data_IF_469556591356
#
_entry.id   IF_469556591356
#
_cell.length_a   1.000
_cell.length_b   1.000
_cell.length_c   1.000
_cell.angle_alpha   90.00
_cell.angle_beta   90.00
_cell.angle_gamma   90.00
#
_symmetry.space_group_name_H-M   'P 1'
#
loop_
_entity.id
_entity.type
_entity.pdbx_description
1 polymer ?
#
# COMPACT_ATOMS: atom_id res chain seq x y z
N UNK A 1 35.92 -0.46 22.09
CA UNK A 1 34.41 -1.30 22.43
C UNK A 1 33.75 0.00 22.91
N UNK A 2 33.87 0.41 23.97
CA UNK A 2 33.68 1.10 25.03
C UNK A 2 32.45 2.74 24.44
N UNK A 3 33.50 3.28 23.33
CA UNK A 3 33.19 4.32 22.81
C UNK A 3 32.16 3.71 21.31
N UNK A 4 31.82 2.61 21.09
CA UNK A 4 30.65 2.24 20.30
C UNK A 4 29.52 2.34 20.60
N UNK A 5 29.25 1.62 21.80
CA UNK A 5 28.30 1.96 22.61
C UNK A 5 27.72 2.76 23.34
N UNK A 6 28.47 3.66 23.46
CA UNK A 6 28.58 5.04 24.12
C UNK A 6 27.57 5.77 22.75
N UNK A 7 28.11 5.56 21.91
CA UNK A 7 27.53 6.18 20.72
C UNK A 7 26.24 5.98 20.39
N UNK A 8 26.14 4.59 20.02
CA UNK A 8 24.34 3.76 19.68
C UNK A 8 23.87 4.33 20.67
N UNK A 9 24.07 4.55 22.20
CA UNK A 9 22.72 4.76 23.61
C UNK A 9 22.71 6.08 22.77
N UNK A 10 23.76 7.04 22.90
CA UNK A 10 23.28 8.22 22.42
C UNK A 10 22.46 8.98 21.11
N UNK A 11 22.55 7.96 19.95
CA UNK A 11 21.60 8.17 19.28
C UNK A 11 20.31 7.62 18.96
N UNK A 12 20.21 6.64 20.20
CA UNK A 12 18.89 5.66 20.58
C UNK A 12 18.49 6.93 21.71
N UNK A 13 19.02 7.14 22.38
CA UNK A 13 18.27 8.53 23.04
C UNK A 13 17.95 9.30 22.61
N UNK A 14 18.67 10.32 21.39
CA UNK A 14 18.33 11.16 20.91
C UNK A 14 16.85 10.69 20.07
N UNK A 15 16.84 9.55 19.28
CA UNK A 15 15.65 9.06 18.06
C UNK A 15 14.49 9.27 19.47
N UNK A 16 14.80 8.52 20.33
CA UNK A 16 13.71 8.68 21.55
C UNK A 16 13.21 9.95 21.73
N UNK A 17 13.81 10.89 22.31
CA UNK A 17 13.83 12.08 22.34
C UNK A 17 13.18 12.96 21.16
N UNK A 18 13.29 12.51 19.67
CA UNK A 18 12.07 12.93 18.82
C UNK A 18 11.28 12.36 18.38
N UNK A 19 11.00 10.46 18.60
CA UNK A 19 9.67 10.41 18.65
C UNK A 19 8.97 11.00 19.60
N UNK A 20 9.40 11.23 21.29
CA UNK A 20 8.64 11.87 22.29
C UNK A 20 7.79 12.98 21.93
N UNK A 21 9.16 14.12 21.45
CA UNK A 21 8.37 15.71 20.79
C UNK A 21 7.52 15.41 19.83
N UNK A 22 7.97 14.51 18.94
CA UNK A 22 6.68 14.17 17.65
C UNK A 22 5.52 14.02 18.19
N UNK A 23 5.47 12.81 18.74
CA UNK A 23 3.87 12.30 20.08
C UNK A 23 3.47 13.39 20.82
N UNK A 24 4.04 14.50 21.48
CA UNK A 24 3.68 15.55 21.85
C UNK A 24 2.75 16.30 21.14
N UNK A 25 4.11 16.85 20.00
CA UNK A 25 3.00 17.79 19.21
C UNK A 25 1.85 17.29 18.25
N UNK A 26 1.90 16.00 17.84
CA UNK A 26 0.45 15.06 17.51
C UNK A 26 -0.50 14.97 18.13
N UNK A 27 -0.10 15.13 19.27
CA UNK A 27 -1.37 14.88 20.44
C UNK A 27 -1.86 15.91 20.88
N UNK A 28 -1.36 17.56 20.52
CA UNK A 28 -1.60 18.61 21.10
C UNK A 28 -3.37 19.35 20.10
N UNK A 29 -3.63 20.36 20.89
CA UNK A 29 -4.65 20.89 19.42
C UNK A 29 -4.22 21.68 18.55
N UNK A 30 -2.81 22.31 18.33
CA UNK A 30 -2.32 22.90 17.55
C UNK A 30 -1.89 21.77 16.28
N UNK A 31 -1.82 20.80 16.11
CA UNK A 31 -1.45 19.63 15.23
C UNK A 31 -3.04 19.34 14.74
N UNK A 32 -3.68 19.10 15.80
CA UNK A 32 -5.39 18.85 15.00
C UNK A 32 -6.13 19.50 14.25
N UNK A 33 -6.12 21.38 14.43
CA UNK A 33 -6.36 22.33 13.93
C UNK A 33 -5.54 22.45 12.94
N UNK A 34 -3.99 22.34 12.70
CA UNK A 34 -3.53 21.94 11.22
C UNK A 34 -3.83 21.35 10.27
N UNK A 35 -3.99 20.03 11.05
CA UNK A 35 -5.02 19.14 10.30
C UNK A 35 -6.35 19.30 9.34
N UNK A 36 -7.28 20.03 10.17
CA UNK A 36 -8.79 20.41 10.23
C UNK A 36 -8.83 21.18 9.03
N UNK A 37 -7.60 22.09 8.58
CA UNK A 37 -8.03 22.89 7.37
C UNK A 37 -8.50 22.17 6.60
N UNK A 38 -10.13 21.83 6.61
CA UNK A 38 -10.70 21.28 5.00
C UNK A 38 -11.18 22.63 4.51
N UNK A 39 -12.18 22.22 2.93
CA UNK A 39 -12.16 22.96 2.56
C UNK A 39 -14.22 22.77 2.23
N UNK A 40 -15.26 23.00 1.85
CA UNK A 40 -16.32 22.67 1.36
C UNK A 40 -16.46 21.86 0.08
N UNK A 41 -15.82 20.72 -0.65
CA UNK A 41 -15.98 20.33 -1.52
C UNK A 41 -16.99 18.80 -1.51
N UNK A 42 -17.44 18.63 -2.65
CA UNK A 42 -18.02 17.21 -3.23
C UNK A 42 -17.05 16.46 -3.99
N UNK A 43 -17.75 15.07 -4.19
CA UNK A 43 -16.82 14.06 -4.97
C UNK A 43 -17.40 14.41 -6.58
N UNK A 44 -16.06 14.48 -6.95
CA UNK A 44 -16.19 14.60 -8.81
C UNK A 44 -16.05 13.41 -9.39
N UNK A 45 -14.83 12.48 -8.79
CA UNK A 45 -14.18 11.38 -9.44
C UNK A 45 -14.68 9.99 -8.38
N UNK A 46 -15.44 9.65 -8.71
CA UNK A 46 -16.46 7.70 -8.03
C UNK A 46 -15.81 6.86 -8.37
N UNK A 47 -14.32 6.86 -8.09
CA UNK A 47 -13.39 5.33 -8.23
C UNK A 47 -14.45 3.83 -7.98
N UNK A 48 -14.34 3.48 -9.48
CA UNK A 48 -14.83 1.60 -9.29
C UNK A 48 -14.31 0.53 -8.23
N UNK A 49 -15.05 0.08 -7.04
CA UNK A 49 -14.33 -0.72 -6.12
C UNK A 49 -13.63 -2.04 -6.56
N UNK A 50 -14.05 -2.35 -7.83
CA UNK A 50 -13.56 -3.24 -8.57
C UNK A 50 -11.93 -3.46 -8.56
N UNK A 51 -11.63 -1.99 -9.24
CA UNK A 51 -10.18 -1.96 -9.29
C UNK A 51 -9.19 -2.53 -8.06
N UNK A 52 -9.49 -2.51 -7.24
CA UNK A 52 -9.00 -2.85 -5.74
C UNK A 52 -9.50 -4.31 -5.35
N UNK A 53 -10.58 -4.57 -5.51
CA UNK A 53 -11.51 -6.14 -4.48
C UNK A 53 -10.54 -6.96 -5.29
N UNK A 54 -9.92 -6.82 -6.51
CA UNK A 54 -9.22 -8.50 -7.18
C UNK A 54 -7.49 -8.30 -6.66
N UNK A 55 -7.03 -7.15 -6.11
CA UNK A 55 -5.60 -6.60 -5.50
C UNK A 55 -5.33 -7.06 -4.68
N UNK A 56 -6.90 -6.31 -3.77
CA UNK A 56 -6.85 -6.81 -2.16
C UNK A 56 -7.34 -7.92 -1.59
N UNK A 57 -6.54 -8.94 -1.20
CA UNK A 57 -7.05 -10.30 -0.81
C UNK A 57 -7.19 -9.82 0.52
N UNK A 58 -8.56 -9.60 0.64
CA UNK A 58 -9.23 -9.55 2.15
C UNK A 58 -9.91 -11.17 2.52
N UNK A 59 -10.98 -11.27 2.11
CA UNK A 59 -11.62 -12.86 1.90
C UNK A 59 -12.08 -13.45 0.85
N UNK A 60 -12.19 -14.44 0.30
CA UNK A 60 -12.70 -14.81 -0.68
C UNK A 60 -14.39 -15.32 -0.91
N UNK A 61 -14.90 -14.76 0.31
CA UNK A 61 -16.54 -15.02 1.10
C UNK A 61 -16.94 -13.33 0.97
N UNK A 62 -17.72 -12.88 0.40
CA UNK A 62 -18.71 -11.47 0.57
C UNK A 62 -19.87 -11.91 1.88
N UNK A 63 -19.83 -10.83 2.41
CA UNK A 63 -20.38 -10.89 3.83
C UNK A 63 -21.27 -9.66 3.48
N UNK A 64 -22.46 -9.45 4.38
CA UNK A 64 -23.98 -8.68 4.64
C UNK A 64 -23.20 -8.10 6.16
N UNK A 65 -23.21 -6.68 6.00
CA UNK A 65 -23.51 -5.96 7.42
C UNK A 65 -25.11 -5.86 7.87
N UNK A 66 -25.44 -6.93 8.50
CA UNK A 66 -26.99 -6.92 8.99
C UNK A 66 -27.09 -6.64 10.40
N UNK A 67 -26.11 -6.93 10.90
CA UNK A 67 -25.77 -7.74 12.42
C UNK A 67 -24.50 -6.81 13.23
N UNK A 68 -23.79 -6.03 12.67
CA UNK A 68 -22.65 -5.25 13.51
C UNK A 68 -23.65 -4.34 14.98
N UNK A 69 -23.42 -5.28 15.58
CA UNK A 69 -22.77 -4.17 17.48
C UNK A 69 -22.68 -3.13 17.28
N UNK A 70 -22.90 -1.68 16.45
CA UNK A 70 -21.92 -0.76 15.79
C UNK A 70 -21.27 -0.36 17.19
N UNK A 71 -21.93 -0.53 18.53
CA UNK A 71 -21.27 -0.02 20.18
C UNK A 71 -20.16 -0.62 20.52
N UNK A 72 -20.18 -2.12 20.52
CA UNK A 72 -19.18 -3.12 20.96
C UNK A 72 -18.04 -3.14 19.63
N UNK A 73 -17.95 -2.48 18.04
CA UNK A 73 -17.22 -2.66 17.62
C UNK A 73 -15.88 -2.68 18.00
N UNK A 74 -15.61 -1.11 18.32
CA UNK A 74 -14.28 -0.29 18.62
C UNK A 74 -14.28 -0.71 20.79
N UNK A 75 -14.64 -1.46 20.69
CA UNK A 75 -14.54 -1.34 22.20
C UNK A 75 -13.59 -2.59 22.74
N UNK A 76 -13.84 -4.15 21.79
CA UNK A 76 -12.90 -5.11 22.07
C UNK A 76 -11.50 -4.51 22.20
N UNK A 77 -10.75 -5.34 22.90
CA UNK A 77 -9.52 -5.28 23.61
C UNK A 77 -8.91 -6.43 22.18
N UNK A 78 -8.52 -5.72 21.30
CA UNK A 78 -8.38 -6.69 19.63
C UNK A 78 -6.55 -6.30 19.91
N UNK A 79 -6.02 -7.52 19.32
CA UNK A 79 -4.17 -7.39 19.17
C UNK A 79 -4.27 -6.66 18.14
N UNK A 80 -2.78 -6.04 17.69
CA UNK A 80 -2.68 -5.03 16.74
C UNK A 80 -2.75 -5.28 15.69
N UNK A 81 -2.43 -6.84 15.21
CA UNK A 81 -3.27 -7.08 13.61
C UNK A 81 -4.44 -7.15 13.49
N UNK A 82 -5.92 -7.54 14.41
CA UNK A 82 -7.07 -7.32 14.52
C UNK A 82 -7.70 -5.79 14.52
N UNK A 83 -6.60 -4.87 15.39
CA UNK A 83 -7.41 -3.95 15.47
C UNK A 83 -6.80 -3.44 13.68
N UNK A 84 -5.69 -3.28 13.39
CA UNK A 84 -5.10 -2.61 11.64
C UNK A 84 -6.39 -3.41 10.93
N UNK A 85 -6.56 -4.30 10.69
CA UNK A 85 -7.90 -5.05 10.18
C UNK A 85 -8.99 -4.29 9.96
N UNK A 86 -9.19 -3.99 11.37
CA UNK A 86 -10.68 -3.15 11.74
C UNK A 86 -10.58 -2.14 11.57
N UNK A 87 -9.68 -0.81 11.65
CA UNK A 87 -9.59 0.43 11.39
C UNK A 87 -9.26 0.78 10.01
N UNK A 88 -8.32 0.02 9.47
CA UNK A 88 -7.94 0.27 7.99
C UNK A 88 -9.23 0.02 6.69
N UNK A 89 -10.27 -0.73 7.09
CA UNK A 89 -11.52 -0.68 6.37
C UNK A 89 -11.37 -1.54 5.09
N UNK A 90 -10.38 -1.99 4.88
CA UNK A 90 -10.03 -3.31 3.63
C UNK A 90 -11.15 -4.03 3.43
N UNK A 91 -11.91 -4.50 4.81
CA UNK A 91 -12.51 -5.82 4.94
C UNK A 91 -14.05 -5.23 3.69
N UNK A 92 -14.64 -3.94 3.65
CA UNK A 92 -15.11 -2.65 3.06
C UNK A 92 -15.16 -3.49 1.23
N UNK A 93 -14.07 -4.28 0.73
CA UNK A 93 -13.86 -4.74 -0.40
C UNK A 93 -14.92 -6.32 -0.59
N UNK A 94 -14.39 -6.91 1.03
CA UNK A 94 -15.42 -7.83 0.42
C UNK A 94 -16.88 -7.61 1.20
N UNK A 95 -17.52 -6.80 1.36
CA UNK A 95 -18.87 -6.45 1.17
C UNK A 95 -19.44 -6.97 -0.05
N UNK A 96 -20.56 -7.51 0.45
CA UNK A 96 -22.01 -7.20 -0.89
C UNK A 96 -22.62 -6.03 -0.75
N UNK A 97 -22.33 -5.26 -2.61
CA UNK A 97 -23.25 -4.50 -2.72
C UNK A 97 -24.81 -4.32 -2.70
N UNK A 98 -25.00 -5.72 -2.19
CA UNK A 98 -26.52 -5.72 -1.22
C UNK A 98 -26.31 -5.08 0.14
N UNK A 99 -25.20 -5.05 0.91
CA UNK A 99 -25.92 -4.89 1.93
C UNK A 99 -25.71 -3.41 2.74
N UNK A 100 -26.32 -3.00 3.60
CA UNK A 100 -27.39 -1.87 4.14
C UNK A 100 -26.53 -0.93 3.95
N UNK A 101 -27.10 0.32 3.17
CA UNK A 101 -25.79 1.59 3.41
C UNK A 101 -25.81 2.74 4.16
N UNK A 102 -27.26 2.24 5.22
CA UNK A 102 -27.11 2.80 6.55
C UNK A 102 -26.24 2.42 7.48
N UNK A 103 -26.30 0.93 7.67
CA UNK A 103 -25.48 -0.03 8.16
C UNK A 103 -24.15 0.98 8.24
N UNK A 104 -23.41 0.77 6.52
CA UNK A 104 -22.15 1.11 6.56
C UNK A 104 -21.85 2.28 7.07
N UNK A 105 -22.75 3.37 6.79
CA UNK A 105 -22.35 4.47 7.04
C UNK A 105 -22.90 5.07 8.68
N UNK A 106 -23.71 4.54 9.22
CA UNK A 106 -23.12 4.50 10.54
C UNK A 106 -22.44 3.61 11.50
N UNK A 107 -21.36 2.73 10.86
CA UNK A 107 -20.07 2.29 10.87
C UNK A 107 -19.64 3.31 10.76
N UNK A 108 -18.85 3.82 9.71
CA UNK A 108 -18.05 5.14 9.40
C UNK A 108 -18.67 6.49 10.15
N UNK A 109 -19.74 6.88 10.77
CA UNK A 109 -19.97 7.72 11.05
C UNK A 109 -19.62 7.77 12.69
N UNK A 110 -19.93 6.23 13.33
CA UNK A 110 -19.11 6.15 14.68
C UNK A 110 -18.09 6.24 14.56
N UNK A 111 -17.57 5.39 13.44
CA UNK A 111 -16.05 5.69 13.78
C UNK A 111 -15.25 7.16 13.68
N UNK A 112 -16.03 8.30 13.29
CA UNK A 112 -15.43 9.59 12.52
C UNK A 112 -15.97 9.90 14.13
N UNK A 113 -16.97 10.04 15.05
CA UNK A 113 -16.71 10.61 16.16
C UNK A 113 -16.33 9.96 17.16
N UNK A 114 -15.68 8.51 17.19
CA UNK A 114 -14.92 8.70 18.12
C UNK A 114 -13.57 8.49 17.74
N UNK A 115 -12.93 9.23 16.53
CA UNK A 115 -12.09 9.71 16.40
C UNK A 115 -11.88 10.57 15.47
N UNK A 116 -12.28 11.91 16.13
CA UNK A 116 -12.68 13.16 15.48
C UNK A 116 -10.95 14.10 15.97
N UNK A 117 -10.50 13.33 17.05
CA UNK A 117 -9.08 14.18 17.44
C UNK A 117 -8.18 12.92 16.85
N UNK A 118 -6.86 13.46 16.68
CA UNK A 118 -5.46 12.61 15.96
C UNK A 118 -5.71 11.54 17.91
N UNK A 119 -5.04 10.53 16.94
CA UNK A 119 -4.45 9.19 17.91
C UNK A 119 -3.33 8.71 18.00
N UNK A 120 -2.46 8.16 18.18
CA UNK A 120 -1.60 7.59 17.48
C UNK A 120 -1.87 6.10 16.92
N UNK A 121 -2.58 5.55 17.41
CA UNK A 121 -3.03 3.90 16.99
C UNK A 121 -4.33 4.26 15.87
N UNK A 122 -4.90 4.68 16.05
CA UNK A 122 -6.37 4.74 15.00
C UNK A 122 -5.63 5.50 13.76
N UNK A 123 -4.95 5.96 13.53
CA UNK A 123 -4.06 7.39 13.05
C UNK A 123 -2.61 6.90 12.32
N UNK A 124 -2.26 5.59 12.68
CA UNK A 124 -1.44 4.71 12.53
C UNK A 124 -0.89 4.98 10.25
N UNK A 125 -0.08 5.93 9.80
CA UNK A 125 0.01 6.10 8.87
C UNK A 125 -0.61 5.07 7.65
N UNK A 126 -0.08 3.52 7.85
CA UNK A 126 -0.72 2.55 6.80
C UNK A 126 -2.07 2.31 7.08
N UNK A 127 -2.81 2.57 8.50
CA UNK A 127 -4.02 2.28 8.43
C UNK A 127 -5.25 3.23 7.87
N UNK A 128 -4.09 4.26 8.13
CA UNK A 128 -4.75 5.96 7.44
C UNK A 128 -4.93 5.91 6.25
N UNK A 129 -4.34 5.30 5.58
CA UNK A 129 -3.87 5.52 3.63
C UNK A 129 -4.49 4.56 3.46
N UNK A 130 -5.01 3.17 4.09
CA UNK A 130 -5.58 2.08 3.43
C UNK A 130 -6.91 2.69 3.61
N UNK A 131 -7.30 3.15 4.97
CA UNK A 131 -9.25 3.60 5.31
C UNK A 131 -9.37 4.76 3.98
N UNK A 132 -8.54 5.76 3.84
CA UNK A 132 -8.79 6.17 2.79
C UNK A 132 -9.05 6.02 1.28
N UNK A 133 -8.25 5.00 0.67
CA UNK A 133 -8.58 4.14 0.00
C UNK A 133 -9.39 3.32 -0.45
N UNK A 134 -9.97 2.36 1.21
CA UNK A 134 -11.31 1.87 1.05
C UNK A 134 -12.44 2.72 1.19
N UNK A 135 -12.71 3.66 1.64
CA UNK A 135 -13.68 4.66 1.94
C UNK A 135 -14.35 5.03 0.82
N UNK A 136 -13.19 5.77 -0.15
CA UNK A 136 -13.21 6.49 -1.37
C UNK A 136 -14.08 5.49 -2.85
N UNK A 137 -13.19 3.81 -2.17
CA UNK A 137 -13.12 2.95 -3.78
C UNK A 137 -14.75 2.62 -3.45
N UNK A 138 -15.08 2.38 -1.96
CA UNK A 138 -16.43 1.88 -1.99
C UNK A 138 -17.79 2.86 -1.67
N UNK A 139 -17.28 3.86 -2.55
CA UNK A 139 -18.38 5.31 -2.50
C UNK A 139 -20.19 4.40 -2.75
N UNK A 140 -20.22 3.67 -3.48
CA UNK A 140 -21.55 3.66 -3.20
C UNK A 140 -22.37 2.88 -2.06
N UNK A 141 -21.23 2.63 -0.77
CA UNK A 141 -21.95 1.88 0.24
C UNK A 141 -21.62 3.05 0.70
N UNK A 142 -20.55 3.85 1.16
CA UNK A 142 -20.05 4.66 2.24
C UNK A 142 -20.71 6.20 2.10
N UNK A 143 -20.80 6.44 0.68
CA UNK A 143 -20.88 7.69 0.51
C UNK A 143 -22.11 8.16 -0.55
N UNK A 144 -22.92 7.08 -1.64
CA UNK A 144 -24.16 7.34 -2.09
C UNK A 144 -25.78 7.28 -1.82
N UNK A 145 -26.55 8.17 -1.45
CA UNK A 145 -27.79 8.11 -0.95
C UNK A 145 -27.76 8.82 0.62
N UNK A 146 -26.65 8.86 1.08
CA UNK A 146 -26.59 9.43 2.70
C UNK A 146 -27.09 11.16 2.73
N UNK A 147 -27.13 11.39 3.70
CA UNK A 147 -27.71 12.99 4.04
C UNK A 147 -26.78 13.92 3.83
N UNK A 148 -26.79 15.41 3.47
CA UNK A 148 -25.49 16.32 3.61
C UNK A 148 -25.40 16.33 4.37
N UNK A 149 -25.24 16.14 5.52
CA UNK A 149 -24.68 16.60 7.08
C UNK A 149 -23.82 15.23 7.31
N UNK A 150 -24.21 13.99 6.98
CA UNK A 150 -22.89 13.12 6.75
C UNK A 150 -21.90 13.54 5.50
N UNK A 151 -22.54 13.47 4.42
CA UNK A 151 -21.59 13.92 3.49
C UNK A 151 -20.14 14.92 3.84
N UNK A 152 -20.60 15.78 4.10
CA UNK A 152 -19.96 17.16 4.99
C UNK A 152 -19.15 16.38 5.75
N UNK A 153 -19.49 15.53 6.60
CA UNK A 153 -18.37 15.41 7.88
C UNK A 153 -17.61 13.91 7.45
N UNK A 154 -17.75 13.27 6.29
CA UNK A 154 -17.43 12.58 5.65
C UNK A 154 -16.20 13.24 4.78
N UNK A 155 -15.96 14.28 4.21
CA UNK A 155 -15.95 15.07 3.43
C UNK A 155 -14.44 15.77 4.02
N UNK A 156 -15.06 16.22 5.20
CA UNK A 156 -14.16 16.64 6.34
C UNK A 156 -13.26 15.69 6.71
N UNK A 157 -13.79 14.76 7.28
CA UNK A 157 -12.49 13.49 7.24
C UNK A 157 -11.68 13.18 6.68
N UNK A 158 -11.92 12.80 5.73
CA UNK A 158 -10.92 12.34 4.30
C UNK A 158 -10.11 13.29 4.46
N UNK A 159 -10.07 14.94 4.15
CA UNK A 159 -9.68 15.62 4.21
C UNK A 159 -8.69 15.60 5.62
N UNK A 160 -9.05 15.94 6.12
CA UNK A 160 -8.26 15.76 7.65
C UNK A 160 -7.14 14.98 7.73
N UNK A 161 -7.42 13.47 7.20
CA UNK A 161 -6.66 12.22 7.36
C UNK A 161 -5.63 12.46 6.07
N UNK A 162 -6.22 12.99 4.74
CA UNK A 162 -5.12 13.28 3.87
C UNK A 162 -4.15 14.46 4.05
N UNK A 163 -4.67 15.50 5.23
CA UNK A 163 -3.59 16.23 5.57
C UNK A 163 -2.97 15.76 6.67
N UNK A 164 -3.59 14.70 7.09
CA UNK A 164 -1.94 14.13 8.47
C UNK A 164 -1.42 12.84 7.70
N UNK A 165 -1.72 12.48 6.37
CA UNK A 165 -0.92 11.85 5.69
C UNK A 165 0.32 12.55 4.47
N UNK A 166 -0.22 14.02 4.37
CA UNK A 166 0.74 14.62 4.07
C UNK A 166 1.78 15.38 4.69
N UNK A 167 1.69 15.29 5.92
CA UNK A 167 2.13 16.08 7.13
C UNK A 167 3.71 14.77 7.15
N UNK A 168 2.97 13.57 7.67
CA UNK A 168 3.98 12.50 7.82
C UNK A 168 4.94 11.82 7.18
N UNK A 169 4.57 11.70 5.76
CA UNK A 169 5.34 11.09 4.42
C UNK A 169 6.74 11.03 4.31
N UNK A 170 6.91 12.57 4.43
CA UNK A 170 8.19 12.73 4.72
C UNK A 170 8.93 11.77 5.84
N UNK A 171 8.50 11.69 6.97
CA UNK A 171 9.19 11.05 8.11
C UNK A 171 9.20 9.48 8.49
N UNK A 172 8.74 8.95 7.29
CA UNK A 172 8.73 7.23 7.15
C UNK A 172 9.97 6.81 6.60
N UNK A 173 10.49 5.46 6.97
CA UNK A 173 11.28 4.82 6.23
C UNK A 173 10.92 3.66 5.50
N UNK A 174 9.91 3.29 5.88
CA UNK A 174 9.13 2.08 4.69
C UNK A 174 8.50 2.79 3.81
N UNK A 175 9.53 2.15 2.44
CA UNK A 175 8.85 2.72 1.02
C UNK A 175 7.30 2.16 0.50
N UNK A 176 7.32 0.90 1.32
CA UNK A 176 5.56 0.57 1.35
C UNK A 176 4.86 1.32 1.43
N UNK A 177 4.80 2.03 2.98
CA UNK A 177 4.00 2.79 3.74
C UNK A 177 4.03 3.85 2.74
N UNK A 178 5.08 4.38 2.19
CA UNK A 178 5.08 6.03 1.55
C UNK A 178 4.17 5.74 -0.24
N UNK A 179 4.12 4.54 -0.57
CA UNK A 179 3.77 4.29 -2.19
C UNK A 179 1.96 3.98 -1.49
N UNK A 180 1.76 3.03 -0.37
CA UNK A 180 0.85 3.27 -0.20
C UNK A 180 -0.38 4.56 0.13
N UNK A 181 0.58 5.63 0.90
CA UNK A 181 0.02 6.80 1.06
C UNK A 181 0.05 7.44 0.07
N UNK A 182 1.00 7.42 -0.75
CA UNK A 182 0.36 8.55 -2.12
C UNK A 182 -0.11 7.98 -2.65
N UNK A 183 -1.01 6.93 -3.20
CA UNK A 183 -1.96 6.31 -3.37
C UNK A 183 -2.71 6.74 -2.89
N UNK A 184 -3.34 6.66 -1.61
CA UNK A 184 -4.31 7.35 -0.83
C UNK A 184 -4.61 8.95 -1.02
N UNK A 185 -3.09 10.04 -1.01
CA UNK A 185 -3.43 11.02 -1.43
C UNK A 185 -3.52 11.36 -2.77
N UNK A 186 -3.27 10.45 -4.01
CA UNK A 186 -3.47 10.85 -5.24
C UNK A 186 -4.63 10.83 -5.20
N UNK A 187 -5.91 9.38 -5.07
CA UNK A 187 -6.91 9.31 -5.15
C UNK A 187 -7.53 10.48 -4.24
N UNK A 188 -7.90 10.80 -3.13
CA UNK A 188 -8.04 11.84 -2.78
C UNK A 188 -8.20 13.18 -3.95
N UNK A 189 -6.94 13.72 -4.32
CA UNK A 189 -6.52 14.62 -5.34
C UNK A 189 -7.52 14.45 -6.26
N UNK A 190 -7.46 13.00 -6.64
CA UNK A 190 -8.74 12.54 -8.39
C UNK A 190 -9.87 12.80 -7.97
N UNK A 191 -10.87 12.31 -6.71
CA UNK A 191 -11.93 12.68 -6.13
C UNK A 191 -12.30 14.10 -5.80
N UNK A 192 -11.50 14.62 -5.41
CA UNK A 192 -11.58 16.20 -4.97
C UNK A 192 -11.06 16.93 -6.01
N UNK A 193 -11.40 17.30 -7.17
CA UNK A 193 -10.86 18.37 -8.44
C UNK A 193 -10.29 19.58 -7.76
N UNK A 194 -11.11 20.04 -7.15
CA UNK A 194 -11.16 21.44 -6.28
C UNK A 194 -9.93 21.54 -5.74
N UNK A 195 -9.21 20.81 -5.10
CA UNK A 195 -7.99 20.81 -4.13
C UNK A 195 -6.89 20.00 -5.20
N UNK A 196 -6.04 21.08 -6.06
CA UNK A 196 -4.72 20.45 -6.65
C UNK A 196 -3.78 19.82 -5.85
N UNK A 197 -4.07 20.39 -4.59
CA UNK A 197 -3.15 20.49 -3.68
C UNK A 197 -2.40 18.62 -3.46
N UNK A 198 -3.49 17.74 -3.13
CA UNK A 198 -3.28 16.31 -2.77
C UNK A 198 -2.81 15.58 -4.22
N UNK A 199 -3.58 16.31 -5.21
CA UNK A 199 -2.61 15.33 -7.10
C UNK A 199 -1.47 15.78 -6.74
N UNK A 200 -1.00 16.63 -6.81
CA UNK A 200 0.28 17.64 -7.06
C UNK A 200 1.06 17.12 -5.85
N UNK A 201 0.97 17.01 -4.61
CA UNK A 201 2.17 16.53 -3.78
C UNK A 201 2.29 15.50 -4.10
N UNK A 202 1.19 14.62 -4.00
CA UNK A 202 1.18 12.96 -4.14
C UNK A 202 2.48 12.25 -5.20
N UNK A 203 1.76 12.85 -6.51
CA UNK A 203 2.42 12.77 -7.45
C UNK A 203 4.20 13.22 -7.65
N UNK A 204 4.27 14.17 -6.86
CA UNK A 204 5.52 14.56 -6.57
C UNK A 204 6.44 14.10 -5.60
N UNK A 205 5.61 13.42 -4.48
CA UNK A 205 6.35 12.48 -3.43
C UNK A 205 6.66 10.45 -4.07
N UNK A 206 5.59 10.77 -5.26
CA UNK A 206 5.61 8.96 -6.14
C UNK A 206 6.90 8.87 -6.87
N UNK A 207 6.57 10.23 -7.30
CA UNK A 207 7.97 10.43 -8.40
C UNK A 207 9.72 10.40 -7.73
N UNK A 208 9.74 11.04 -6.28
CA UNK A 208 10.98 11.09 -5.69
C UNK A 208 11.08 9.44 -4.66
N UNK A 209 10.11 9.07 -4.88
CA UNK A 209 10.23 7.34 -4.25
C UNK A 209 10.62 6.67 -5.44
N UNK A 210 10.33 6.82 -6.60
CA UNK A 210 10.68 6.21 -7.56
C UNK A 210 11.98 5.96 -7.59
N UNK A 211 12.42 7.58 -7.84
CA UNK A 211 13.98 7.80 -8.55
C UNK A 211 14.96 6.91 -6.95
N UNK A 212 14.67 7.33 -5.39
CA UNK A 212 15.22 6.82 -4.12
C UNK A 212 15.08 5.32 -4.37
N UNK A 213 14.16 4.47 -4.93
CA UNK A 213 13.74 3.18 -3.81
C UNK A 213 13.57 2.36 -5.45
N UNK A 214 14.06 2.41 -6.80
CA UNK A 214 13.82 1.72 -7.51
C UNK A 214 15.39 1.59 -8.65
N UNK A 215 15.47 0.60 -8.90
CA UNK A 215 16.48 0.84 -9.58
C UNK A 215 16.31 1.04 -11.02
N UNK A 216 17.41 1.37 -11.90
CA UNK A 216 16.95 0.90 -13.53
C UNK A 216 16.66 -0.34 -14.00
N UNK A 217 16.62 -1.28 -13.54
CA UNK A 217 16.17 -2.20 -13.89
C UNK A 217 14.42 -2.71 -13.50
N UNK A 218 13.94 -1.32 -12.89
CA UNK A 218 12.80 -1.23 -12.38
C UNK A 218 12.62 -2.65 -11.15
N UNK A 219 13.82 -2.92 -10.07
CA UNK A 219 13.25 -3.69 -9.38
C UNK A 219 13.68 -3.22 -8.19
N UNK A 220 13.10 -3.00 -6.78
CA UNK A 220 13.17 -2.47 -5.47
C UNK A 220 14.66 -2.83 -5.01
N UNK A 221 15.25 -1.51 -4.69
CA UNK A 221 17.24 -1.56 -4.25
C UNK A 221 17.16 -2.74 -3.55
N UNK A 222 16.05 -2.59 -2.40
CA UNK A 222 15.53 -3.68 -1.28
C UNK A 222 16.30 -4.84 -1.61
N UNK A 223 15.86 -5.61 -2.99
CA UNK A 223 16.03 -7.06 -3.83
C UNK A 223 14.92 -7.52 -3.15
N UNK A 224 13.94 -7.04 -2.54
CA UNK A 224 12.62 -8.20 -1.80
C UNK A 224 11.37 -7.89 -3.35
N UNK A 225 11.42 -9.30 -3.25
CA UNK A 225 10.17 -9.70 -4.44
C UNK A 225 9.10 -9.23 -3.97
N UNK A 226 8.77 -9.23 -2.78
CA UNK A 226 7.22 -9.01 -2.47
C UNK A 226 7.19 -7.82 -2.63
N UNK A 227 7.90 -6.70 -2.18
CA UNK A 227 7.61 -5.17 -2.66
C UNK A 227 7.75 -4.81 -3.97
N UNK A 228 8.24 -5.62 -4.73
CA UNK A 228 8.59 -5.67 -6.42
C UNK A 228 6.88 -6.18 -6.49
N UNK A 229 6.26 -6.69 -6.10
CA UNK A 229 4.73 -7.28 -6.36
C UNK A 229 3.61 -6.42 -5.93
N UNK A 230 3.75 -5.45 -4.72
CA UNK A 230 3.12 -4.76 -3.78
C UNK A 230 3.28 -3.27 -4.62
N UNK A 231 4.59 -2.66 -5.38
CA UNK A 231 4.85 -1.81 -6.19
C UNK A 231 4.17 -1.77 -7.51
N UNK A 232 4.61 -2.66 -7.98
CA UNK A 232 3.81 -2.55 -9.69
C UNK A 232 2.01 -3.26 -9.35
N UNK A 233 1.79 -3.52 -8.17
CA UNK A 233 -0.15 -3.57 -7.81
C UNK A 233 -0.33 -1.71 -7.62
N UNK A 234 0.51 -1.47 -6.59
CA UNK A 234 -0.21 0.27 -6.39
C UNK A 234 0.24 1.26 -7.60
N UNK A 235 0.98 1.13 -8.37
CA UNK A 235 1.56 1.63 -9.66
C UNK A 235 0.45 1.10 -10.49
N UNK A 236 -0.15 -0.16 -10.86
CA UNK A 236 -0.97 -0.36 -11.86
C UNK A 236 -2.43 0.86 -11.31
N UNK A 237 -2.83 0.38 -9.93
CA UNK A 237 -3.93 1.43 -9.29
C UNK A 237 -4.22 2.46 -9.48
N UNK A 238 -2.70 3.17 -9.26
CA UNK A 238 -2.89 4.53 -9.95
C UNK A 238 -3.33 5.06 -11.22
N UNK A 239 -2.09 4.37 -11.92
CA UNK A 239 -2.77 4.23 -13.42
C UNK A 239 -4.41 4.05 -13.78
N UNK A 240 -5.18 2.84 -13.56
CA UNK A 240 -6.29 2.87 -13.69
C UNK A 240 -7.50 4.08 -13.18
N UNK A 241 -7.29 4.28 -12.03
CA UNK A 241 -8.05 5.64 -11.54
C UNK A 241 -7.41 6.66 -12.05
N UNK A 242 -6.04 6.97 -12.91
CA UNK A 242 -5.81 8.38 -13.31
C UNK A 242 -6.79 7.87 -14.82
N UNK A 243 -7.33 6.88 -15.51
CA UNK A 243 -7.64 6.30 -17.03
C UNK A 243 -9.27 6.42 -16.62
N UNK A 244 -9.80 5.77 -15.23
CA UNK A 244 -11.31 6.31 -14.85
C UNK A 244 -11.68 7.34 -14.33
N UNK A 245 -11.21 8.63 -13.76
CA UNK A 245 -10.96 10.02 -14.14
C UNK A 245 -10.92 10.75 -15.06
N UNK A 246 -10.69 10.52 -16.20
CA UNK A 246 -9.79 10.87 -17.12
C UNK A 246 -8.68 11.75 -17.31
N UNK A 247 -8.68 11.80 -16.48
CA UNK A 247 -7.06 12.17 -16.35
C UNK A 247 -5.75 12.00 -17.23
N UNK A 248 -5.28 13.26 -17.49
CA UNK A 248 -4.00 12.59 -18.14
C UNK A 248 -2.72 12.19 -17.17
N UNK A 249 -2.06 10.98 -17.76
CA UNK A 249 -1.61 10.15 -16.87
C UNK A 249 0.05 10.61 -17.06
N UNK A 250 0.77 10.36 -16.05
CA UNK A 250 2.09 10.76 -15.99
C UNK A 250 3.39 9.86 -16.65
N UNK A 251 3.67 10.09 -17.88
CA UNK A 251 4.56 9.32 -18.24
C UNK A 251 5.54 8.57 -17.87
N UNK A 252 6.05 9.42 -16.48
CA UNK A 252 6.99 8.32 -15.64
C UNK A 252 6.18 6.98 -14.50
N UNK A 253 4.68 7.43 -14.86
CA UNK A 253 4.02 5.77 -14.14
C UNK A 253 3.93 4.79 -15.13
N UNK A 254 3.26 5.07 -16.27
CA UNK A 254 3.82 4.37 -17.32
C UNK A 254 4.88 3.64 -18.06
N UNK A 255 6.38 4.34 -17.49
CA UNK A 255 7.00 3.88 -17.44
C UNK A 255 7.67 3.18 -16.60
N UNK A 256 7.79 3.46 -15.20
CA UNK A 256 7.46 2.20 -14.04
C UNK A 256 6.57 1.17 -14.08
N UNK A 257 5.67 1.39 -14.37
CA UNK A 257 4.80 0.04 -14.57
C UNK A 257 5.40 -0.61 -15.36
N UNK A 258 5.94 -0.40 -16.87
CA UNK A 258 6.58 -0.54 -17.68
C UNK A 258 7.66 -1.69 -17.15
N UNK A 259 8.80 -1.03 -16.58
CA UNK A 259 10.04 -1.93 -15.77
C UNK A 259 9.74 -2.65 -14.75
N UNK A 260 9.21 -2.47 -13.70
CA UNK A 260 8.29 -3.34 -12.84
C UNK A 260 7.45 -4.40 -13.33
N UNK A 261 6.77 -4.18 -14.51
CA UNK A 261 6.20 -4.94 -15.17
C UNK A 261 7.29 -6.19 -15.73
N UNK A 262 8.38 -5.75 -16.28
CA UNK A 262 9.33 -6.77 -16.74
C UNK A 262 10.09 -7.74 -15.88
N UNK A 263 10.67 -7.02 -14.95
CA UNK A 263 11.03 -7.44 -13.31
C UNK A 263 10.19 -8.55 -13.14
N UNK A 264 9.05 -8.41 -12.92
CA UNK A 264 7.52 -9.24 -12.32
C UNK A 264 7.68 -10.62 -13.20
N UNK A 265 7.33 -10.24 -14.80
CA UNK A 265 7.37 -11.54 -15.89
C UNK A 265 9.12 -12.21 -15.66
N UNK A 266 10.09 -11.61 -15.72
CA UNK A 266 11.40 -12.31 -15.07
C UNK A 266 11.48 -13.10 -13.52
N UNK A 267 10.63 -12.75 -12.40
CA UNK A 267 10.82 -13.38 -11.37
C UNK A 267 9.26 -14.44 -11.23
N UNK A 268 8.28 -14.04 -11.55
CA UNK A 268 7.25 -15.04 -11.38
C UNK A 268 6.61 -15.10 -12.80
N UNK A 269 6.83 -14.68 -14.02
CA UNK A 269 5.48 -15.34 -15.12
C UNK A 269 6.45 -16.29 -15.91
N UNK A 270 7.80 -16.51 -15.73
CA UNK A 270 8.59 -17.31 -16.61
C UNK A 270 8.92 -18.23 -15.82
N UNK A 271 8.49 -18.96 -14.12
CA UNK A 271 8.45 -19.81 -13.71
C UNK A 271 7.70 -19.92 -13.15
N UNK A 272 6.52 -19.62 -12.63
CA UNK A 272 5.14 -20.12 -12.77
C UNK A 272 5.58 -20.56 -11.04
N UNK A 273 6.33 -20.22 -10.09
CA UNK A 273 6.27 -20.56 -9.20
C UNK A 273 6.67 -19.27 -8.43
N UNK A 274 6.57 -19.06 -7.04
CA UNK A 274 7.25 -18.54 -5.68
C UNK A 274 9.06 -18.63 -5.32
N UNK A 275 9.81 -17.72 -5.65
CA UNK A 275 11.04 -18.06 -5.14
C UNK A 275 11.17 -17.56 -3.56
N UNK A 276 11.73 -18.24 -2.82
CA UNK A 276 11.94 -18.27 -1.62
C UNK A 276 13.09 -17.32 -1.55
N UNK A 277 13.40 -16.23 -2.11
CA UNK A 277 14.71 -15.77 -1.51
C UNK A 277 14.29 -14.34 -0.86
N UNK A 278 15.53 -14.18 0.19
CA UNK A 278 14.95 -12.71 0.57
C UNK A 278 13.88 -12.54 1.91
N UNK A 279 13.63 -13.38 2.42
CA UNK A 279 12.06 -13.67 3.58
C UNK A 279 11.27 -13.57 2.20
N UNK A 280 11.26 -13.76 1.07
CA UNK A 280 9.91 -14.31 0.53
C UNK A 280 9.41 -15.18 1.11
N UNK A 281 7.86 -15.64 0.77
CA UNK A 281 7.04 -16.60 0.87
C UNK A 281 5.74 -17.02 0.19
N UNK A 282 5.49 -18.27 -0.08
CA UNK A 282 4.70 -18.69 -0.69
C UNK A 282 3.25 -18.00 -1.12
N UNK A 283 3.50 -16.70 -1.90
CA UNK A 283 1.95 -15.96 -2.29
C UNK A 283 1.81 -16.39 -3.41
N UNK A 284 0.44 -16.55 -3.70
CA UNK A 284 -0.44 -17.31 -5.28
C UNK A 284 -0.96 -15.92 -5.66
N UNK A 285 -0.53 -15.48 -6.58
CA UNK A 285 -0.20 -14.58 -7.69
C UNK A 285 -1.39 -14.70 -8.86
N UNK A 286 -1.53 -15.71 -8.81
CA UNK A 286 -2.82 -16.34 -9.87
C UNK A 286 -4.14 -15.10 -9.77
N UNK A 287 -4.18 -15.01 -8.93
CA UNK A 287 -5.49 -13.48 -9.65
C UNK A 287 -4.76 -12.16 -9.59
N UNK A 288 -3.63 -12.10 -9.52
CA UNK A 288 -3.17 -10.74 -9.71
C UNK A 288 -2.62 -10.89 -11.31
N UNK A 289 -2.51 -12.09 -12.10
CA UNK A 289 -2.07 -12.37 -13.39
C UNK A 289 -3.19 -12.21 -14.15
N UNK A 290 -4.32 -12.95 -13.44
CA UNK A 290 -5.51 -12.77 -14.07
C UNK A 290 -6.28 -11.36 -14.24
N UNK A 291 -5.81 -10.08 -13.17
CA UNK A 291 -6.16 -8.70 -13.25
C UNK A 291 -5.18 -8.32 -14.49
N UNK A 292 -4.27 -8.66 -14.28
CA UNK A 292 -3.45 -7.53 -15.12
C UNK A 292 -3.77 -8.52 -16.67
N UNK A 293 -4.00 -9.63 -17.02
CA UNK A 293 -4.95 -9.86 -18.24
C UNK A 293 -6.02 -9.50 -18.70
N UNK A 294 -6.85 -9.07 -17.68
CA UNK A 294 -8.42 -8.54 -17.69
C UNK A 294 -7.81 -6.74 -18.23
N UNK A 295 -6.95 -6.44 -17.55
CA UNK A 295 -6.75 -4.62 -17.84
C UNK A 295 -5.99 -4.40 -18.71
N UNK A 296 -5.52 -5.82 -19.38
CA UNK A 296 -4.64 -5.64 -20.89
C UNK A 296 -3.09 -5.62 -20.11
N UNK A 297 -2.50 -5.56 -19.10
CA UNK A 297 -1.11 -5.64 -19.13
C UNK A 297 -0.51 -6.87 -19.56
N UNK A 298 0.49 -6.79 -20.23
CA UNK A 298 1.20 -7.78 -20.88
C UNK A 298 2.82 -7.41 -20.71
N UNK A 299 3.35 -8.74 -19.83
CA UNK A 299 4.66 -8.05 -19.91
C UNK A 299 5.39 -9.69 -20.23
N UNK A 300 7.08 -9.62 -20.58
CA UNK A 300 7.35 -10.49 -21.21
C UNK A 300 8.90 -9.88 -20.92
N UNK A 301 9.77 -10.83 -20.61
CA UNK A 301 11.34 -11.01 -20.50
C UNK A 301 12.42 -12.19 -20.28
N UNK A 302 12.96 -12.62 -21.27
CA UNK A 302 13.36 -13.41 -21.67
C UNK A 302 15.47 -13.38 -21.15
N UNK A 303 15.58 -12.03 -20.44
CA UNK A 303 16.71 -12.02 -20.00
C UNK A 303 16.92 -13.02 -19.08
N UNK A 304 18.52 -13.67 -19.46
CA UNK A 304 18.91 -14.58 -17.80
C UNK A 304 18.93 -14.27 -16.68
N UNK A 305 19.32 -12.65 -16.57
CA UNK A 305 19.72 -12.01 -15.53
C UNK A 305 19.18 -10.88 -15.21
N UNK A 306 18.16 -10.62 -14.13
CA UNK A 306 17.59 -8.99 -14.09
C UNK A 306 17.94 -8.82 -12.38
N UNK A 307 18.54 -7.60 -12.06
CA UNK A 307 19.27 -7.11 -11.19
C UNK A 307 19.15 -7.76 -9.72
N UNK A 308 20.10 -8.53 -10.21
CA UNK A 308 20.65 -9.75 -9.26
C UNK A 308 20.36 -10.60 -8.97
N UNK A 309 19.35 -11.11 -9.57
CA UNK A 309 19.22 -12.53 -9.88
C UNK A 309 19.11 -13.41 -11.33
N UNK A 310 19.23 -14.65 -11.40
CA UNK A 310 19.58 -15.22 -12.17
C UNK A 310 18.48 -16.50 -12.57
N UNK A 311 18.10 -16.77 -13.94
CA UNK A 311 17.27 -17.95 -14.10
C UNK A 311 17.47 -18.24 -15.05
N UNK A 312 17.77 -19.89 -15.11
CA UNK A 312 18.35 -20.65 -16.31
C UNK A 312 17.34 -21.83 -16.54
N UNK A 313 16.69 -21.56 -17.88
CA UNK A 313 15.92 -22.52 -17.78
C UNK A 313 16.00 -23.28 -19.26
N UNK A 314 15.19 -24.36 -18.95
CA UNK A 314 15.11 -25.34 -19.65
C UNK A 314 13.71 -26.16 -20.63
N UNK A 315 13.48 -27.17 -20.82
CA UNK A 315 12.14 -27.77 -21.43
C UNK A 315 11.85 -28.52 -19.90
N UNK A 316 13.03 -28.69 -19.05
CA UNK A 316 12.09 -29.76 -17.57
C UNK A 316 12.53 -28.97 -16.07
N UNK A 317 13.55 -28.41 -16.52
CA UNK A 317 14.24 -27.98 -15.19
C UNK A 317 14.81 -26.36 -15.14
N UNK A 318 14.22 -25.51 -14.01
CA UNK A 318 14.53 -24.42 -13.64
C UNK A 318 15.52 -23.84 -12.89
N UNK A 319 16.50 -23.03 -12.96
CA UNK A 319 17.55 -23.06 -11.94
C UNK A 319 17.47 -21.22 -11.80
N UNK A 320 16.71 -21.08 -10.55
CA UNK A 320 16.89 -19.82 -10.25
C UNK A 320 18.16 -19.70 -9.05
N UNK A 321 18.92 -18.78 -9.38
CA UNK A 321 20.17 -17.74 -8.19
C UNK A 321 19.82 -16.53 -8.05
N UNK A 322 20.28 -15.99 -6.50
CA UNK A 322 20.62 -14.73 -6.21
C UNK A 322 22.08 -14.95 -6.43
N UNK A 323 22.49 -13.83 -7.31
CA UNK A 323 24.13 -13.43 -7.89
C UNK A 323 24.45 -12.31 -7.24
N UNK A 324 23.62 -10.90 -6.92
CA UNK A 324 23.64 -9.74 -6.81
C UNK A 324 24.45 -9.62 -5.84
N UNK A 325 24.84 -8.25 -5.57
CA UNK A 325 25.20 -8.01 -4.43
C UNK A 325 24.28 -7.54 -3.32
N UNK A 326 24.52 -7.55 -2.37
CA UNK A 326 23.72 -6.63 -1.15
C UNK A 326 23.34 -5.77 -0.92
N UNK A 327 22.05 -4.92 -1.02
CA UNK A 327 21.56 -3.92 -0.90
C UNK A 327 22.34 -2.92 0.59
N UNK A 328 22.47 -1.46 -0.36
CA UNK A 328 23.01 -0.80 1.04
C UNK A 328 21.80 -0.61 2.36
N UNK A 329 22.82 -0.42 2.94
CA UNK A 329 22.29 -0.52 4.48
C UNK A 329 20.94 0.12 4.77
N UNK A 330 20.36 1.61 3.90
CA UNK A 330 19.36 2.12 3.75
C UNK A 330 17.80 0.96 3.20
N UNK A 331 18.12 0.05 2.35
CA UNK A 331 17.16 -0.79 2.49
C UNK A 331 17.83 -2.86 2.63
N UNK A 332 18.72 -2.46 3.53
CA UNK A 332 19.21 -3.99 4.06
C UNK A 332 18.28 -4.35 4.91
N UNK A 333 17.21 -4.23 5.39
CA UNK A 333 16.30 -4.39 6.46
C UNK A 333 15.81 -5.70 6.73
N UNK A 334 15.06 -5.99 5.34
CA UNK A 334 14.66 -7.81 5.44
C UNK A 334 15.57 -8.35 4.58
N UNK A 335 17.25 -7.74 4.43
CA UNK A 335 17.88 -8.67 3.39
C UNK A 335 18.39 -10.01 4.29
N UNK A 336 17.91 -11.29 3.93
CA UNK A 336 18.63 -12.55 4.37
C UNK A 336 20.13 -12.69 4.00
N UNK A 337 20.81 -11.55 3.34
CA UNK A 337 22.18 -12.85 3.03
C UNK A 337 22.56 -14.08 2.14
N UNK A 338 21.04 -13.84 1.67
CA UNK A 338 21.06 -15.01 0.32
C UNK A 338 22.08 -14.99 -0.33
N UNK A 339 22.87 -14.61 -0.64
CA UNK A 339 23.86 -14.56 -1.46
C UNK A 339 24.21 -16.30 -2.37
N UNK A 340 24.31 -16.54 -3.07
CA UNK A 340 24.31 -17.52 -3.87
C UNK A 340 23.40 -18.76 -3.51
N UNK A 341 22.34 -18.29 -3.08
CA UNK A 341 21.36 -18.93 -2.56
C UNK A 341 20.89 -19.29 -4.01
N UNK A 342 20.67 -20.73 -4.09
CA UNK A 342 19.43 -21.19 -5.31
C UNK A 342 18.27 -22.17 -4.64
N UNK A 343 17.69 -22.06 -6.50
CA UNK A 343 16.70 -23.32 -6.21
C UNK A 343 16.18 -23.54 -7.48
N UNK A 344 15.92 -25.32 -7.57
CA UNK A 344 15.66 -26.01 -8.40
C UNK A 344 14.04 -25.73 -8.86
N UNK A 345 13.47 -26.03 -9.57
CA UNK A 345 12.21 -26.63 -10.28
C UNK A 345 12.66 -27.64 -11.32
N UNK A 346 11.80 -28.41 -11.25
CA UNK A 346 12.09 -29.88 -12.20
C UNK A 346 10.37 -30.12 -12.18
N UNK A 347 10.40 -29.99 -14.03
CA UNK A 347 8.67 -30.70 -14.33
C UNK A 347 7.98 -29.75 -13.08
N UNK A 348 7.58 -28.78 -12.87
CA UNK A 348 6.46 -27.74 -12.02
C UNK A 348 6.67 -27.86 -10.67
N UNK A 349 7.85 -29.07 -9.80
CA UNK A 349 7.83 -29.77 -8.70
C UNK A 349 9.13 -28.74 -8.17
N UNK A 350 9.12 -27.93 -6.91
CA UNK A 350 10.46 -27.47 -6.48
C UNK A 350 11.42 -28.96 -5.83
N UNK A 351 12.53 -28.79 -6.50
CA UNK A 351 13.45 -30.08 -5.89
C UNK A 351 14.58 -29.62 -5.05
N UNK A 352 14.95 -28.23 -5.14
CA UNK A 352 15.78 -27.24 -4.45
C UNK A 352 14.69 -26.10 -3.91
N UNK A 353 15.22 -26.09 -2.57
CA UNK A 353 14.15 -24.92 -2.29
C UNK A 353 14.93 -23.82 -0.84
N UNK A 354 14.78 -22.80 -0.74
CA UNK A 354 14.94 -21.64 0.27
C UNK A 354 14.24 -21.83 1.43
N UNK A 355 14.11 -21.80 2.59
CA UNK A 355 13.41 -21.51 3.65
C UNK A 355 12.60 -20.28 3.94
N UNK A 356 12.79 -19.64 2.94
CA UNK A 356 12.35 -18.11 3.32
C UNK A 356 12.61 -16.82 3.73
#
# INVERSE_FOLDING_TARGET
MITKNFAVNLSQYYLNLKLSFKQFYQNSNFYDKKISKTKDITFDYKPSPYLLSSIVKYQKKKYKIEDFALETIWQNNLNNKEFKKLNNFFWFFSLDLKSSKKTTQAVINNWINKNNHYNNRGWDFDITSKRIISWLSNHQLTYEGCEEEFKKKFNQSIQKQANHLLNEIKNLSEVENKIIGCAAIILTGLVYKDDNKYLTTGLNFLKKIIKSSINNQGFPKSRDIKQLVLYLKYFIIIREWFKESQNTIPEYIDETIYYLGQSYAFIWQNINQDLLFNGNYNSNNDEFDQYLKRFGYVFKNENKELAGYAVLKNKKVILSMDIGNSPSENFSRFYQSGALSFEVISSGKKLITNSG
#
